data_IF_539570415420
#
_entry.id   IF_539570415420
#
_cell.length_a   1.000
_cell.length_b   1.000
_cell.length_c   1.000
_cell.angle_alpha   90.00
_cell.angle_beta   90.00
_cell.angle_gamma   90.00
#
_symmetry.space_group_name_H-M   'P 1'
#
loop_
_entity.id
_entity.type
_entity.pdbx_description
1 polymer ?
#
# COMPACT_ATOMS: atom_id res chain seq x y z
N UNK A 1 -1.95 -18.56 8.22
CA UNK A 1 -1.77 -19.25 7.22
C UNK A 1 -1.66 -18.53 5.88
N UNK A 2 -0.69 -17.51 6.01
CA UNK A 2 -0.45 -16.43 4.60
C UNK A 2 0.64 -17.02 3.88
N UNK A 3 1.53 -18.55 3.95
CA UNK A 3 2.40 -18.87 2.62
C UNK A 3 2.30 -19.41 1.68
N UNK A 4 0.54 -20.09 1.87
CA UNK A 4 0.27 -20.69 0.71
C UNK A 4 0.25 -19.95 -0.59
N UNK A 5 -0.16 -18.65 -0.60
CA UNK A 5 -0.66 -17.80 -1.58
C UNK A 5 0.81 -17.54 -2.27
N UNK A 6 1.85 -17.18 -1.66
CA UNK A 6 3.14 -16.66 -2.01
C UNK A 6 4.11 -18.15 -3.26
N UNK A 7 4.29 -19.59 -2.54
CA UNK A 7 4.82 -20.04 -3.31
C UNK A 7 4.48 -20.75 -4.64
N UNK A 8 3.29 -20.92 -4.70
CA UNK A 8 2.70 -21.87 -5.90
C UNK A 8 2.55 -21.28 -7.14
N UNK A 9 2.29 -19.71 -7.43
CA UNK A 9 1.89 -19.10 -8.62
C UNK A 9 3.26 -17.84 -9.20
N UNK A 10 4.09 -18.12 -7.93
CA UNK A 10 5.21 -16.86 -8.50
C UNK A 10 6.36 -17.77 -9.18
N UNK A 11 6.42 -18.91 -9.37
CA UNK A 11 7.04 -19.78 -9.94
C UNK A 11 7.44 -20.07 -11.75
N UNK A 12 5.73 -19.97 -11.75
CA UNK A 12 4.79 -20.54 -13.07
C UNK A 12 5.42 -19.62 -14.46
N UNK A 13 5.10 -18.56 -13.90
CA UNK A 13 5.35 -17.49 -15.30
C UNK A 13 6.37 -16.64 -15.08
N UNK A 14 7.48 -16.36 -14.10
CA UNK A 14 8.59 -16.08 -14.53
C UNK A 14 9.51 -17.02 -15.59
N UNK A 15 9.03 -18.00 -15.53
CA UNK A 15 9.94 -18.79 -16.92
C UNK A 15 9.95 -18.27 -18.37
N UNK A 16 8.13 -18.25 -17.97
CA UNK A 16 7.76 -17.72 -20.21
C UNK A 16 8.34 -15.95 -20.19
N UNK A 17 8.38 -15.61 -19.31
CA UNK A 17 8.89 -13.87 -20.07
C UNK A 17 10.28 -13.51 -19.75
N UNK A 18 11.18 -14.48 -19.44
CA UNK A 18 13.16 -14.34 -19.13
C UNK A 18 13.15 -14.56 -21.09
N UNK A 19 12.52 -15.17 -21.89
CA UNK A 19 13.17 -15.42 -22.81
C UNK A 19 12.87 -14.77 -24.31
N UNK A 20 12.04 -13.17 -24.05
CA UNK A 20 11.17 -12.34 -25.05
C UNK A 20 12.15 -11.43 -25.27
N UNK A 21 12.48 -10.81 -25.97
CA UNK A 21 13.25 -9.35 -26.32
C UNK A 21 12.17 -8.63 -26.09
N UNK A 22 12.76 -7.66 -25.23
CA UNK A 22 12.17 -6.62 -24.04
C UNK A 22 11.21 -5.85 -25.02
N UNK A 23 10.11 -6.33 -25.44
CA UNK A 23 8.64 -5.43 -25.47
C UNK A 23 8.20 -4.95 -23.95
N UNK A 24 8.54 -3.73 -23.60
CA UNK A 24 7.68 -3.21 -22.51
C UNK A 24 6.42 -3.48 -22.40
N UNK A 25 6.00 -3.85 -21.25
CA UNK A 25 5.16 -5.12 -20.55
C UNK A 25 4.14 -3.80 -20.76
N UNK A 26 3.05 -4.06 -21.32
CA UNK A 26 2.20 -3.20 -22.27
C UNK A 26 1.64 -3.16 -20.99
N UNK A 27 0.72 -3.91 -20.64
CA UNK A 27 -0.37 -4.31 -19.87
C UNK A 27 -0.05 -5.50 -18.67
N UNK A 28 -0.39 -5.06 -17.26
CA UNK A 28 -0.08 -6.02 -16.32
C UNK A 28 -1.68 -6.81 -15.69
N UNK A 29 -1.85 -7.73 -15.01
CA UNK A 29 -2.75 -8.33 -14.89
C UNK A 29 -2.69 -8.42 -13.11
N UNK A 30 -3.45 -8.02 -12.26
CA UNK A 30 -3.49 -7.96 -10.94
C UNK A 30 -4.60 -9.20 -10.51
N UNK A 31 -4.16 -10.31 -9.67
CA UNK A 31 -5.20 -11.17 -9.09
C UNK A 31 -5.47 -10.77 -8.21
N UNK A 32 -6.82 -11.52 -7.62
CA UNK A 32 -7.85 -11.12 -6.59
C UNK A 32 -8.31 -12.35 -6.66
N UNK A 33 -8.79 -12.78 -4.94
CA UNK A 33 -9.78 -13.95 -4.88
C UNK A 33 -10.81 -12.70 -3.82
N UNK A 34 -12.55 -13.17 -4.06
CA UNK A 34 -13.22 -12.56 -3.92
C UNK A 34 -13.87 -13.34 -2.52
N UNK A 35 -14.70 -12.72 -1.31
CA UNK A 35 -15.07 -13.02 -0.14
C UNK A 35 -15.65 -14.81 -0.56
N UNK A 36 -16.20 -14.34 -1.63
CA UNK A 36 -16.66 -16.21 -1.82
C UNK A 36 -15.72 -17.12 -3.08
N UNK A 37 -14.56 -17.35 -2.10
CA UNK A 37 -13.50 -17.86 -3.14
C UNK A 37 -13.32 -17.77 -4.51
N UNK A 38 -13.68 -17.07 -5.41
CA UNK A 38 -14.11 -16.93 -6.87
C UNK A 38 -12.52 -15.98 -7.17
N UNK A 39 -11.90 -16.71 -7.65
CA UNK A 39 -10.09 -16.01 -8.72
C UNK A 39 -10.79 -15.10 -9.66
N UNK A 40 -10.21 -13.96 -9.22
CA UNK A 40 -10.45 -13.13 -10.24
C UNK A 40 -9.20 -12.36 -11.52
N UNK A 41 -9.05 -11.71 -12.05
CA UNK A 41 -7.69 -10.86 -12.40
C UNK A 41 -8.34 -9.44 -13.25
N UNK A 42 -8.35 -8.28 -12.85
CA UNK A 42 -8.49 -7.04 -13.90
C UNK A 42 -7.06 -6.66 -14.45
N UNK A 43 -7.46 -6.43 -15.71
CA UNK A 43 -6.33 -6.01 -16.67
C UNK A 43 -6.74 -4.15 -16.65
N UNK A 44 -4.88 -4.25 -17.02
CA UNK A 44 -4.72 -2.26 -16.72
C UNK A 44 -3.22 -2.75 -17.32
N UNK A 45 -3.51 -1.59 -18.44
CA UNK A 45 -2.33 -0.98 -18.95
C UNK A 45 -0.87 -0.17 -17.94
N UNK A 46 0.09 -0.29 -18.21
CA UNK A 46 1.47 -0.32 -17.18
C UNK A 46 2.08 0.93 -17.33
N UNK A 47 0.92 2.05 -18.41
CA UNK A 47 0.80 3.68 -18.14
C UNK A 47 0.00 4.36 -17.73
N UNK A 48 -1.27 3.38 -17.06
CA UNK A 48 -2.10 3.85 -16.29
C UNK A 48 -1.58 4.42 -15.31
N UNK A 49 -1.75 5.68 -14.98
CA UNK A 49 -2.05 6.55 -13.77
C UNK A 49 -2.63 6.34 -12.60
N UNK A 50 -3.91 5.78 -12.78
CA UNK A 50 -4.94 5.20 -11.17
C UNK A 50 -5.58 3.92 -11.68
N UNK A 51 -5.07 3.33 -10.86
CA UNK A 51 -5.24 1.49 -10.61
C UNK A 51 -6.54 1.49 -10.01
N UNK A 52 -7.81 1.82 -10.37
CA UNK A 52 -8.64 1.47 -9.33
C UNK A 52 -9.47 0.04 -9.17
N UNK A 53 -9.43 -0.28 -7.91
CA UNK A 53 -10.07 -2.09 -7.61
C UNK A 53 -10.71 -1.64 -6.62
N UNK A 54 -12.03 -0.53 -6.50
CA UNK A 54 -13.10 -0.29 -5.49
C UNK A 54 -14.19 -1.33 -5.48
N UNK A 55 -14.89 -1.70 -4.85
CA UNK A 55 -15.91 -2.07 -4.70
C UNK A 55 -16.23 -3.28 -5.23
N UNK A 56 -14.82 -4.61 -5.43
CA UNK A 56 -14.87 -5.45 -6.04
C UNK A 56 -14.93 -6.81 -5.02
N UNK A 57 -15.03 -7.09 -3.98
CA UNK A 57 -15.79 -7.86 -2.86
C UNK A 57 -13.97 -8.81 -2.73
N UNK A 58 -12.94 -7.85 -2.96
CA UNK A 58 -11.95 -8.41 -2.65
C UNK A 58 -12.02 -9.10 -1.20
N UNK A 59 -10.90 -9.97 -0.91
CA UNK A 59 -10.79 -10.71 0.29
C UNK A 59 -9.17 -10.55 -0.04
N UNK A 60 -8.26 -10.84 -0.84
CA UNK A 60 -7.00 -10.99 -1.19
C UNK A 60 -6.73 -10.48 -2.40
N UNK A 61 -5.97 -10.04 -2.31
CA UNK A 61 -4.96 -9.08 -3.70
C UNK A 61 -3.62 -9.33 -3.66
N UNK A 62 -2.92 -10.08 -5.04
CA UNK A 62 -1.61 -9.96 -5.66
C UNK A 62 -1.37 -8.52 -6.25
N UNK A 63 -0.69 -7.41 -5.40
CA UNK A 63 -0.13 -6.39 -5.91
C UNK A 63 1.51 -6.39 -6.70
N UNK A 64 2.24 -7.14 -6.67
CA UNK A 64 3.32 -7.75 -7.55
C UNK A 64 3.22 -7.22 -8.43
N UNK A 65 2.00 -6.90 -9.62
CA UNK A 65 2.31 -6.92 -10.95
C UNK A 65 2.61 -5.22 -11.17
N UNK A 66 2.01 -4.30 -10.27
CA UNK A 66 2.46 -2.65 -10.17
C UNK A 66 4.11 -2.39 -10.01
N UNK A 67 4.81 -3.52 -10.13
CA UNK A 67 6.22 -2.60 -10.08
C UNK A 67 6.42 -2.41 -11.67
N UNK A 68 5.69 -2.61 -12.39
CA UNK A 68 5.72 -2.00 -14.05
C UNK A 68 4.92 -1.00 -13.90
N UNK A 69 4.07 -0.39 -13.48
CA UNK A 69 3.51 0.66 -13.86
C UNK A 69 4.06 1.82 -12.89
N UNK A 70 4.86 2.49 -13.71
CA UNK A 70 5.92 3.52 -13.16
C UNK A 70 5.80 4.66 -13.18
N UNK A 71 4.33 4.99 -13.59
CA UNK A 71 3.51 6.30 -13.57
C UNK A 71 2.19 6.70 -12.78
N UNK A 72 2.27 5.10 -11.91
CA UNK A 72 0.79 5.55 -11.01
C UNK A 72 0.96 6.34 -10.25
N UNK A 73 -0.08 7.56 -10.39
CA UNK A 73 0.07 8.17 -8.69
C UNK A 73 -1.20 7.86 -8.41
N UNK A 74 -2.53 7.00 -8.27
CA UNK A 74 -3.18 6.61 -7.45
C UNK A 74 -3.50 4.81 -7.89
N UNK A 75 -3.12 4.70 -6.53
CA UNK A 75 -4.24 3.46 -6.11
C UNK A 75 -5.52 3.54 -5.54
N UNK A 76 -6.84 2.72 -5.74
CA UNK A 76 -7.84 2.83 -5.05
C UNK A 76 -8.02 1.03 -5.02
N UNK A 77 -8.67 0.87 -3.57
CA UNK A 77 -8.84 -0.34 -3.20
C UNK A 77 -9.95 -0.37 -2.04
N UNK A 78 -10.87 0.80 -2.25
CA UNK A 78 -11.68 1.07 -1.09
C UNK A 78 -13.05 -0.09 -1.09
N UNK A 79 -14.13 -0.11 -0.41
CA UNK A 79 -15.07 -0.78 -0.35
C UNK A 79 -14.77 -2.12 -0.34
N UNK A 80 -13.83 -3.11 0.11
CA UNK A 80 -13.42 -4.35 -0.22
C UNK A 80 -13.56 -5.17 1.33
N UNK A 81 -12.87 -6.49 1.29
CA UNK A 81 -12.75 -6.64 2.62
C UNK A 81 -11.41 -7.55 2.84
N UNK A 82 -10.27 -6.78 2.06
CA UNK A 82 -9.41 -7.41 2.10
C UNK A 82 -8.75 -7.17 3.94
N UNK A 83 -8.24 -8.09 4.47
CA UNK A 83 -7.59 -8.23 5.83
C UNK A 83 -6.18 -8.09 6.18
N UNK A 84 -5.24 -8.35 5.09
CA UNK A 84 -4.07 -8.65 4.66
C UNK A 84 -3.19 -7.43 3.36
N UNK A 85 -2.58 -6.98 3.36
CA UNK A 85 -2.74 -6.49 2.17
C UNK A 85 -0.44 -6.24 2.13
N UNK A 86 0.09 -6.35 0.76
CA UNK A 86 1.54 -5.92 0.44
C UNK A 86 1.74 -4.94 0.08
N UNK A 87 2.53 -4.06 0.38
CA UNK A 87 2.78 -2.91 -0.39
C UNK A 87 4.07 -2.55 -1.06
N UNK A 88 4.63 -3.35 -0.61
CA UNK A 88 5.92 -3.52 -1.55
C UNK A 88 6.33 -3.56 -2.67
N UNK A 89 5.54 -3.97 -3.30
CA UNK A 89 5.53 -3.36 -4.71
C UNK A 89 5.38 -1.50 -5.21
N UNK A 90 4.86 -0.84 -3.91
CA UNK A 90 5.05 0.48 -4.43
C UNK A 90 6.38 1.18 -3.91
N UNK A 91 7.40 0.34 -3.63
CA UNK A 91 8.70 0.88 -3.46
C UNK A 91 9.19 0.83 -4.76
N UNK A 92 9.00 0.05 -5.86
CA UNK A 92 9.54 0.35 -7.22
C UNK A 92 9.04 1.36 -7.89
N UNK A 93 7.43 1.54 -7.99
CA UNK A 93 6.68 2.07 -9.00
C UNK A 93 6.15 3.45 -8.08
N UNK A 94 6.32 3.47 -7.09
CA UNK A 94 5.22 4.35 -6.22
C UNK A 94 5.83 5.79 -6.20
N UNK A 95 7.39 5.92 -6.92
CA UNK A 95 7.71 7.45 -7.29
C UNK A 95 6.84 8.47 -7.66
N UNK A 96 5.92 8.65 -8.25
CA UNK A 96 4.60 9.22 -8.66
C UNK A 96 3.41 9.16 -7.80
N UNK A 97 3.48 8.60 -7.07
CA UNK A 97 2.02 7.88 -6.55
C UNK A 97 1.75 9.30 -5.16
N UNK A 98 0.65 9.90 -5.81
CA UNK A 98 0.30 10.65 -4.82
C UNK A 98 -1.32 10.00 -3.91
N UNK A 99 -1.91 8.95 -3.88
CA UNK A 99 -2.92 8.34 -3.41
C UNK A 99 -2.80 6.63 -3.19
N UNK A 100 -3.04 6.40 -1.86
CA UNK A 100 -3.42 5.16 -1.39
C UNK A 100 -4.69 5.19 -0.81
N UNK A 101 -5.35 4.93 -1.16
CA UNK A 101 -6.89 4.52 -0.85
C UNK A 101 -7.40 3.19 -0.14
N UNK A 102 -7.22 2.61 0.80
CA UNK A 102 -7.85 1.62 1.38
C UNK A 102 -9.08 1.26 2.66
N UNK A 103 -9.69 2.52 2.84
CA UNK A 103 -11.21 2.39 3.21
C UNK A 103 -11.86 1.79 3.21
N UNK A 104 -12.60 1.17 4.23
CA UNK A 104 -13.36 0.25 4.08
C UNK A 104 -13.48 -0.83 3.68
N UNK A 105 -12.26 -1.73 4.57
CA UNK A 105 -11.99 -2.93 4.33
C UNK A 105 -11.80 -3.31 5.90
N UNK A 106 -11.15 -4.40 5.77
CA UNK A 106 -10.86 -5.26 7.27
C UNK A 106 -9.60 -5.76 7.76
N UNK A 107 -8.83 -4.57 7.00
CA UNK A 107 -7.38 -4.45 7.71
C UNK A 107 -6.82 -4.62 8.96
N UNK A 108 -6.41 -5.55 9.51
CA UNK A 108 -6.28 -5.65 11.33
C UNK A 108 -4.48 -5.36 11.84
N UNK A 109 -3.98 -5.15 10.51
CA UNK A 109 -2.23 -4.57 11.02
C UNK A 109 -2.27 -4.17 9.19
N UNK A 110 -1.27 -2.64 9.22
CA UNK A 110 -0.63 -2.79 7.83
C UNK A 110 0.75 -2.13 8.20
N UNK A 111 1.48 -2.71 7.00
CA UNK A 111 2.92 -1.81 7.29
C UNK A 111 3.24 -0.84 5.76
N UNK A 112 3.42 0.48 6.41
CA UNK A 112 3.62 1.36 5.85
C UNK A 112 4.67 1.47 5.20
N UNK A 113 5.92 0.74 5.61
CA UNK A 113 7.63 1.07 5.36
C UNK A 113 7.25 1.02 3.66
N UNK A 114 7.12 1.05 2.49
CA UNK A 114 6.88 0.85 1.40
C UNK A 114 6.59 2.18 1.04
N UNK A 115 5.49 2.65 1.52
CA UNK A 115 5.50 4.49 1.52
C UNK A 115 6.38 5.49 1.60
N UNK A 116 7.76 4.97 2.07
CA UNK A 116 8.90 5.73 2.61
C UNK A 116 9.79 6.17 1.52
N UNK A 117 9.40 5.27 0.05
CA UNK A 117 9.56 5.50 -1.08
C UNK A 117 8.67 5.98 -2.05
N UNK A 118 7.58 7.09 -1.41
CA UNK A 118 6.89 7.79 -2.49
C UNK A 118 6.68 9.20 -2.09
N UNK A 119 7.61 9.94 -2.32
CA UNK A 119 8.31 11.51 -1.96
C UNK A 119 6.90 12.42 -2.00
N UNK A 120 6.09 12.00 -3.46
CA UNK A 120 4.89 12.72 -4.13
C UNK A 120 3.40 12.12 -3.03
N UNK A 121 3.19 11.31 -2.20
CA UNK A 121 2.58 11.28 -1.53
C UNK A 121 1.43 12.38 -0.70
N UNK A 122 -0.01 12.39 -1.23
CA UNK A 122 -0.57 13.41 -0.90
C UNK A 122 -1.73 13.35 0.10
N UNK A 123 -2.43 11.96 -0.23
CA UNK A 123 -3.30 11.27 0.78
C UNK A 123 -2.93 10.15 0.98
N UNK A 124 -3.30 9.51 2.25
CA UNK A 124 -3.03 7.83 2.62
C UNK A 124 -4.46 7.88 3.97
N UNK A 125 -5.06 6.50 2.76
CA UNK A 125 -6.74 6.51 3.90
C UNK A 125 -7.05 5.75 3.84
N UNK A 126 -6.86 5.25 5.07
CA UNK A 126 -7.17 3.59 6.07
C UNK A 126 -8.33 3.37 6.36
N UNK A 127 -9.38 4.42 6.67
CA UNK A 127 -10.63 4.64 7.59
C UNK A 127 -11.18 3.77 7.39
N UNK A 128 -12.10 3.49 8.68
CA UNK A 128 -13.15 2.35 8.35
C UNK A 128 -12.58 0.83 8.20
N UNK A 129 -11.29 0.45 9.18
CA UNK A 129 -10.58 -0.58 8.89
C UNK A 129 -10.75 -1.46 10.07
N UNK A 130 -10.16 -2.56 10.72
CA UNK A 130 -9.99 -3.25 11.92
C UNK A 130 -8.56 -3.28 12.57
N UNK A 131 -8.25 -2.28 12.35
CA UNK A 131 -6.56 -1.29 12.93
C UNK A 131 -6.86 -1.25 14.42
N UNK A 132 -5.73 -1.82 15.31
CA UNK A 132 -5.43 -1.43 16.69
C UNK A 132 -4.73 -0.51 16.56
N UNK A 133 -3.44 -0.29 15.94
CA UNK A 133 -2.31 0.54 16.40
C UNK A 133 -1.63 0.61 14.43
N UNK A 134 -1.08 1.54 14.56
CA UNK A 134 -0.64 1.62 13.06
C UNK A 134 0.59 2.74 13.67
N UNK A 135 2.22 2.35 12.67
CA UNK A 135 3.35 3.02 12.53
C UNK A 135 3.24 3.60 11.33
N UNK A 136 3.49 5.02 12.10
CA UNK A 136 3.32 6.66 11.21
C UNK A 136 4.96 6.93 11.03
N UNK A 137 6.11 6.18 11.10
CA UNK A 137 7.49 6.29 10.82
C UNK A 137 7.87 6.75 9.47
N UNK A 138 6.99 5.87 8.57
CA UNK A 138 7.53 5.62 7.02
C UNK A 138 6.84 7.26 6.51
N UNK A 139 5.80 7.53 6.88
CA UNK A 139 5.10 8.61 6.25
C UNK A 139 5.92 10.13 6.58
N UNK A 140 6.99 10.07 7.56
CA UNK A 140 7.44 11.82 7.89
C UNK A 140 8.67 11.38 6.78
N UNK A 141 8.50 10.24 5.89
CA UNK A 141 9.73 10.71 3.92
C UNK A 141 8.73 10.91 3.10
N UNK A 142 7.07 11.27 3.76
CA UNK A 142 6.63 11.69 2.66
C UNK A 142 6.37 13.53 2.90
N UNK A 143 7.51 14.24 2.53
CA UNK A 143 6.80 15.65 2.87
C UNK A 143 5.66 16.51 2.08
N UNK A 144 5.14 15.93 0.85
CA UNK A 144 3.94 16.22 0.13
C UNK A 144 2.70 15.88 0.76
N UNK A 145 2.34 14.81 2.22
CA UNK A 145 1.53 14.68 2.60
C UNK A 145 0.53 15.37 3.57
N UNK A 146 -0.65 15.75 3.03
CA UNK A 146 -1.93 17.06 3.25
C UNK A 146 -2.96 16.07 3.98
N UNK A 147 -2.88 14.37 3.32
CA UNK A 147 -4.46 13.76 3.97
C UNK A 147 -4.06 12.86 4.59
N UNK A 148 -4.47 12.38 5.80
CA UNK A 148 -4.28 11.25 6.58
C UNK A 148 -5.61 10.93 7.08
N UNK A 149 -6.70 9.76 6.40
CA UNK A 149 -7.72 9.87 7.37
C UNK A 149 -7.26 8.08 7.60
N UNK A 150 -7.68 8.03 9.03
CA UNK A 150 -7.40 6.68 9.61
C UNK A 150 -8.51 7.26 10.88
N UNK A 151 -9.44 6.05 11.29
CA UNK A 151 -10.32 5.95 12.61
C UNK A 151 -9.31 6.69 14.14
N UNK A 152 -10.31 7.19 14.39
CA UNK A 152 -9.81 8.04 15.85
C UNK A 152 -9.37 6.94 16.74
N UNK A 153 -9.56 6.05 17.09
CA UNK A 153 -9.41 4.44 18.37
C UNK A 153 -8.21 4.12 17.95
N UNK A 154 -7.50 4.56 16.08
CA UNK A 154 -6.63 3.61 15.99
C UNK A 154 -5.03 4.78 17.08
N UNK A 155 -4.67 3.43 17.84
CA UNK A 155 -2.97 3.87 18.14
C UNK A 155 -2.07 4.07 17.72
N UNK A 156 -1.71 5.37 17.53
CA UNK A 156 -0.81 6.25 16.50
C UNK A 156 0.80 5.88 17.30
N UNK A 157 1.63 5.29 16.51
CA UNK A 157 3.00 5.28 16.87
C UNK A 157 4.16 5.93 15.77
N UNK A 158 5.59 5.97 16.52
CA UNK A 158 6.57 6.32 15.60
C UNK A 158 7.49 6.42 16.00
N UNK A 159 9.17 5.93 15.39
CA UNK A 159 10.18 6.06 15.75
C UNK A 159 10.58 7.92 16.55
N UNK A 160 10.99 7.41 18.13
CA UNK A 160 11.27 8.67 18.78
C UNK A 160 12.52 9.52 18.32
N UNK A 161 13.10 8.98 17.44
CA UNK A 161 13.89 9.86 16.79
C UNK A 161 13.63 10.91 15.71
N UNK A 162 12.46 10.88 15.14
CA UNK A 162 11.65 11.44 14.57
C UNK A 162 10.91 12.80 15.19
N UNK A 163 10.89 12.94 16.25
CA UNK A 163 10.36 13.62 17.20
C UNK A 163 11.16 14.49 17.13
N UNK A 164 12.60 15.25 16.72
CA UNK A 164 13.29 15.84 16.76
C UNK A 164 13.81 16.64 15.26
N UNK A 165 12.80 16.06 14.08
CA UNK A 165 13.30 16.42 12.61
C UNK A 165 12.32 18.02 12.37
N UNK A 166 13.02 18.36 11.94
CA UNK A 166 12.68 19.84 11.80
C UNK A 166 11.12 20.30 10.62
N UNK A 167 11.04 18.96 9.83
CA UNK A 167 10.29 19.22 8.38
C UNK A 167 9.07 18.03 8.73
N UNK A 168 7.96 17.95 8.93
CA UNK A 168 7.19 17.18 9.27
C UNK A 168 5.81 17.73 8.05
N UNK A 169 5.07 16.58 7.74
CA UNK A 169 3.61 16.99 7.00
C UNK A 169 3.30 17.68 8.14
N UNK A 170 2.57 18.64 7.56
CA UNK A 170 1.38 18.91 8.91
C UNK A 170 0.33 18.28 9.33
N UNK A 171 -0.31 17.31 8.44
CA UNK A 171 -1.07 16.32 8.95
C UNK A 171 -0.83 15.31 10.21
N UNK A 172 0.79 15.19 10.32
CA UNK A 172 1.20 14.70 11.33
C UNK A 172 1.66 15.70 12.87
N UNK A 173 1.94 16.59 12.27
CA UNK A 173 2.21 17.50 13.43
C UNK A 173 0.66 17.56 14.22
N UNK A 174 -0.62 17.70 13.36
CA UNK A 174 -1.92 18.00 14.42
C UNK A 174 -2.08 16.40 14.83
N UNK A 175 -1.03 16.03 14.98
CA UNK A 175 -1.08 14.46 15.82
C UNK A 175 -0.67 13.78 16.55
N UNK A 176 0.80 15.06 16.85
CA UNK A 176 1.66 14.42 17.55
C UNK A 176 1.18 14.28 18.39
N UNK A 177 0.63 14.53 19.52
CA UNK A 177 0.14 14.66 20.77
C UNK A 177 -0.75 13.06 21.22
N UNK A 178 -1.25 12.58 19.97
CA UNK A 178 -1.52 11.29 20.37
C UNK A 178 -0.37 10.09 19.73
N UNK A 179 0.50 10.66 19.52
CA UNK A 179 1.50 9.67 18.74
C UNK A 179 2.30 9.12 20.08
N UNK A 180 2.23 8.06 19.99
CA UNK A 180 3.17 7.09 21.13
C UNK A 180 4.27 7.11 20.40
N UNK A 181 5.43 7.77 20.91
CA UNK A 181 6.93 7.90 19.89
C UNK A 181 7.53 6.91 21.26
N UNK A 182 8.34 5.81 20.37
CA UNK A 182 8.93 4.56 21.26
C UNK A 182 10.33 4.64 20.24
N UNK A 183 11.59 3.82 21.32
CA UNK A 183 12.58 3.79 20.47
C UNK A 183 12.06 2.68 19.52
N UNK A 184 12.81 2.06 18.73
CA UNK A 184 12.58 0.74 17.93
C UNK A 184 13.46 -0.18 18.76
N UNK A 185 13.05 -0.91 18.98
CA UNK A 185 14.15 -2.19 19.74
C UNK A 185 15.76 -2.23 18.25
N UNK A 186 16.34 -2.01 18.48
CA UNK A 186 17.26 -2.20 17.31
C UNK A 186 17.54 -3.09 17.25
N UNK A 187 17.43 -3.77 16.13
CA UNK A 187 17.69 -5.73 15.49
C UNK A 187 19.20 -5.86 15.72
#
# INVERSE_FOLDING_TARGET
MPLFFRETFSFRIQRELLGRSVKAVSEIFIRYVTTNGLERSARFSSDETSINLDLRNIAQVDLLPLIWCEKIETLCLRNNSIIEIDLSPLEKSGKNLKAVRLSHNRLQEIDLEPLSACPNLEEVSILDNRLKRVDLSPLFHCPNLKELKIDNEVGLTADLLLRSVGSWPEVLIERYHRILWKTNPTT
#
